data_IF_351607965304
#
_entry.id   IF_351607965304
#
_cell.length_a   1.000
_cell.length_b   1.000
_cell.length_c   1.000
_cell.angle_alpha   90.00
_cell.angle_beta   90.00
_cell.angle_gamma   90.00
#
_symmetry.space_group_name_H-M   'P 1'
#
loop_
_entity.id
_entity.type
_entity.pdbx_description
1 polymer ?
2 non-polymer ?
3 water ?
#
# COMPACT_ATOMS: atom_id res chain seq x y z
N UNK A 2 1.36 -10.73 -21.90
CA UNK A 2 0.91 -10.42 -20.55
C UNK A 2 1.82 -11.07 -19.50
N UNK A 3 1.79 -10.54 -18.29
CA UNK A 3 2.64 -11.05 -17.23
C UNK A 3 1.76 -11.68 -16.17
N UNK A 4 2.30 -12.66 -15.47
CA UNK A 4 1.63 -13.18 -14.28
C UNK A 4 2.34 -12.69 -13.05
N UNK A 5 1.56 -12.24 -12.09
CA UNK A 5 2.15 -11.89 -10.83
C UNK A 5 1.46 -12.72 -9.77
N UNK A 6 2.25 -13.38 -8.94
CA UNK A 6 1.71 -14.33 -7.98
C UNK A 6 2.26 -14.02 -6.59
N UNK A 7 1.36 -13.74 -5.65
CA UNK A 7 1.73 -13.71 -4.24
C UNK A 7 1.53 -15.12 -3.73
N UNK A 8 2.60 -15.78 -3.34
CA UNK A 8 2.56 -17.22 -3.09
C UNK A 8 2.76 -17.55 -1.63
N UNK A 9 2.30 -18.74 -1.25
CA UNK A 9 2.26 -19.17 0.14
C UNK A 9 1.74 -18.06 1.06
N UNK A 10 0.69 -17.40 0.62
CA UNK A 10 0.22 -16.18 1.27
C UNK A 10 -0.42 -16.48 2.60
N UNK A 11 -0.12 -15.62 3.58
CA UNK A 11 -0.67 -15.70 4.93
C UNK A 11 -2.13 -15.23 4.98
N UNK A 12 -2.97 -15.84 4.16
CA UNK A 12 -4.38 -15.55 4.07
C UNK A 12 -5.15 -16.89 4.12
N UNK A 13 -5.73 -17.18 5.28
CA UNK A 13 -6.39 -18.46 5.54
C UNK A 13 -7.61 -18.29 6.42
N UNK A 14 -8.62 -19.13 6.21
CA UNK A 14 -9.62 -19.33 7.25
C UNK A 14 -8.91 -19.86 8.48
N UNK A 15 -9.52 -19.69 9.65
CA UNK A 15 -8.90 -20.16 10.87
C UNK A 15 -8.71 -21.68 10.82
N UNK A 16 -7.47 -22.15 11.01
CA UNK A 16 -7.19 -23.60 10.96
C UNK A 16 -8.00 -24.35 12.01
N UNK A 17 -8.66 -25.44 11.63
CA UNK A 17 -9.35 -26.29 12.58
C UNK A 17 -8.43 -26.67 13.74
N UNK A 18 -7.16 -26.94 13.41
CA UNK A 18 -6.13 -27.25 14.39
C UNK A 18 -6.22 -26.38 15.65
N UNK A 19 -6.66 -25.13 15.50
CA UNK A 19 -6.61 -24.20 16.63
C UNK A 19 -7.94 -23.53 17.01
N UNK A 20 -9.02 -23.91 16.35
CA UNK A 20 -10.31 -23.26 16.63
C UNK A 20 -10.68 -23.26 18.12
N UNK A 21 -10.28 -24.33 18.83
CA UNK A 21 -10.63 -24.46 20.24
C UNK A 21 -9.93 -23.46 21.15
N UNK A 22 -8.87 -22.84 20.64
CA UNK A 22 -8.12 -21.90 21.45
C UNK A 22 -8.54 -20.47 21.11
N UNK A 23 -9.45 -20.34 20.14
CA UNK A 23 -9.91 -19.04 19.70
C UNK A 23 -11.05 -18.55 20.57
N UNK A 24 -10.83 -17.48 21.34
CA UNK A 24 -11.97 -16.84 21.99
C UNK A 24 -12.55 -15.78 21.06
N UNK A 25 -13.77 -16.01 20.58
CA UNK A 25 -14.41 -15.07 19.69
C UNK A 25 -14.75 -13.76 20.41
N UNK A 26 -14.65 -12.65 19.68
CA UNK A 26 -14.81 -11.33 20.25
C UNK A 26 -15.47 -10.43 19.21
N UNK A 27 -16.22 -9.44 19.68
CA UNK A 27 -16.91 -8.52 18.77
C UNK A 27 -15.95 -7.51 18.13
N UNK A 28 -14.75 -7.38 18.66
CA UNK A 28 -13.78 -6.46 18.03
C UNK A 28 -13.22 -7.04 16.73
N UNK A 29 -13.30 -8.36 16.58
CA UNK A 29 -12.85 -9.04 15.37
C UNK A 29 -13.78 -10.19 15.04
N UNK A 30 -14.67 -9.96 14.08
CA UNK A 30 -15.70 -10.94 13.73
C UNK A 30 -15.47 -11.66 12.39
N UNK A 31 -14.21 -12.02 12.10
CA UNK A 31 -13.90 -12.71 10.84
C UNK A 31 -13.26 -14.06 11.10
N UNK A 32 -13.58 -15.04 10.25
CA UNK A 32 -12.98 -16.35 10.33
C UNK A 32 -11.66 -16.42 9.56
N UNK A 33 -10.94 -15.31 9.52
CA UNK A 33 -9.65 -15.28 8.87
C UNK A 33 -8.56 -15.11 9.89
N UNK A 34 -7.52 -15.94 9.77
CA UNK A 34 -6.42 -15.92 10.71
C UNK A 34 -5.68 -14.58 10.68
N UNK A 35 -5.62 -13.91 11.83
CA UNK A 35 -4.91 -12.63 11.91
C UNK A 35 -4.15 -12.62 13.22
N UNK A 36 -2.83 -12.67 13.12
CA UNK A 36 -1.98 -12.82 14.28
C UNK A 36 -2.16 -11.65 15.25
N UNK A 37 -2.70 -10.53 14.77
CA UNK A 37 -2.98 -9.38 15.64
C UNK A 37 -4.01 -9.71 16.71
N UNK A 38 -4.92 -10.61 16.35
CA UNK A 38 -6.02 -11.02 17.21
C UNK A 38 -5.90 -12.46 17.74
N UNK A 39 -5.09 -13.29 17.08
CA UNK A 39 -5.01 -14.72 17.42
C UNK A 39 -3.62 -15.20 17.84
N UNK A 40 -2.71 -14.27 18.12
CA UNK A 40 -1.34 -14.63 18.44
C UNK A 40 -1.23 -15.79 19.44
N UNK A 41 -1.97 -15.70 20.55
CA UNK A 41 -1.94 -16.75 21.55
C UNK A 41 -2.36 -18.10 20.99
N UNK A 42 -3.55 -18.17 20.39
CA UNK A 42 -4.05 -19.43 19.83
C UNK A 42 -3.13 -20.01 18.73
N UNK A 43 -2.17 -19.19 18.27
CA UNK A 43 -1.26 -19.56 17.20
C UNK A 43 0.08 -20.02 17.74
N UNK A 44 0.20 -20.04 19.07
CA UNK A 44 1.48 -20.32 19.71
C UNK A 44 2.13 -21.64 19.27
N UNK A 45 1.32 -22.70 19.13
CA UNK A 45 1.84 -23.98 18.67
C UNK A 45 1.34 -24.34 17.27
N UNK A 46 1.02 -23.32 16.49
CA UNK A 46 0.65 -23.50 15.08
C UNK A 46 1.91 -23.68 14.24
N UNK A 47 1.92 -24.72 13.41
CA UNK A 47 3.03 -24.95 12.48
C UNK A 47 3.26 -23.72 11.59
N UNK A 48 4.51 -23.29 11.46
CA UNK A 48 4.86 -22.17 10.59
C UNK A 48 4.14 -20.88 10.97
N UNK A 49 3.89 -20.72 12.27
CA UNK A 49 3.11 -19.59 12.75
C UNK A 49 3.72 -18.24 12.35
N UNK A 50 5.04 -18.20 12.18
CA UNK A 50 5.73 -16.94 11.87
C UNK A 50 5.42 -16.48 10.46
N UNK A 51 4.91 -17.39 9.61
CA UNK A 51 4.62 -17.01 8.23
C UNK A 51 3.13 -17.04 7.90
N UNK A 52 2.30 -17.15 8.92
CA UNK A 52 0.85 -17.23 8.75
C UNK A 52 0.12 -16.12 9.50
N UNK A 53 -1.15 -15.91 9.15
CA UNK A 53 -1.96 -14.92 9.83
C UNK A 53 -1.58 -13.47 9.59
N UNK A 54 -1.25 -13.12 8.35
CA UNK A 54 -0.90 -11.75 8.01
C UNK A 54 -1.62 -11.28 6.73
N UNK A 55 -2.95 -11.22 6.77
CA UNK A 55 -3.73 -10.89 5.58
C UNK A 55 -3.50 -9.46 5.10
N UNK A 56 -3.06 -8.58 5.99
CA UNK A 56 -2.80 -7.21 5.56
C UNK A 56 -1.69 -7.10 4.51
N UNK A 57 -0.75 -8.04 4.51
CA UNK A 57 0.29 -8.06 3.49
C UNK A 57 -0.31 -8.22 2.08
N UNK A 58 -1.30 -9.11 1.97
CA UNK A 58 -2.02 -9.32 0.73
C UNK A 58 -2.90 -8.13 0.37
N UNK A 59 -3.59 -7.56 1.36
CA UNK A 59 -4.39 -6.35 1.15
C UNK A 59 -3.57 -5.21 0.55
N UNK A 60 -2.48 -4.84 1.21
CA UNK A 60 -1.64 -3.75 0.73
C UNK A 60 -0.99 -4.07 -0.63
N UNK A 61 -0.44 -5.28 -0.79
CA UNK A 61 0.12 -5.67 -2.07
C UNK A 61 -0.90 -5.54 -3.20
N UNK A 62 -2.11 -6.03 -2.98
CA UNK A 62 -3.15 -5.97 -4.02
C UNK A 62 -3.58 -4.54 -4.34
N UNK A 63 -3.66 -3.68 -3.33
CA UNK A 63 -3.96 -2.25 -3.57
C UNK A 63 -2.93 -1.65 -4.53
N UNK A 64 -1.66 -2.02 -4.36
CA UNK A 64 -0.59 -1.60 -5.28
C UNK A 64 -0.72 -2.20 -6.67
N UNK A 65 -0.84 -3.53 -6.75
CA UNK A 65 -0.96 -4.20 -8.04
C UNK A 65 -2.18 -3.71 -8.85
N UNK A 66 -3.34 -3.63 -8.22
CA UNK A 66 -4.56 -3.33 -8.95
C UNK A 66 -4.58 -1.92 -9.54
N UNK A 67 -3.90 -0.99 -8.88
CA UNK A 67 -3.87 0.40 -9.34
C UNK A 67 -2.67 0.73 -10.21
N UNK A 68 -1.82 -0.25 -10.48
CA UNK A 68 -0.61 0.03 -11.25
C UNK A 68 -0.97 0.28 -12.71
N UNK A 69 -0.18 1.12 -13.39
CA UNK A 69 -0.44 1.38 -14.81
C UNK A 69 -0.46 0.07 -15.62
N UNK A 70 0.50 -0.82 -15.38
CA UNK A 70 0.55 -2.10 -16.10
C UNK A 70 -0.78 -2.86 -15.96
N UNK A 71 -1.45 -2.74 -14.82
CA UNK A 71 -2.77 -3.37 -14.70
C UNK A 71 -3.92 -2.60 -15.38
N UNK A 72 -3.81 -1.27 -15.41
CA UNK A 72 -4.82 -0.45 -16.11
C UNK A 72 -4.73 -0.76 -17.59
N UNK A 73 -3.53 -1.10 -18.03
CA UNK A 73 -3.34 -1.51 -19.42
C UNK A 73 -3.69 -2.97 -19.67
N UNK A 74 -4.20 -3.64 -18.64
CA UNK A 74 -4.69 -5.00 -18.82
C UNK A 74 -3.61 -5.99 -19.25
N UNK A 75 -2.38 -5.77 -18.78
CA UNK A 75 -1.29 -6.67 -19.13
C UNK A 75 -0.84 -7.61 -17.99
N UNK A 76 -1.65 -7.72 -16.95
CA UNK A 76 -1.32 -8.62 -15.83
C UNK A 76 -2.38 -9.66 -15.60
N UNK A 77 -1.92 -10.86 -15.27
CA UNK A 77 -2.77 -11.85 -14.62
C UNK A 77 -2.36 -11.90 -13.16
N UNK A 78 -3.32 -11.77 -12.27
CA UNK A 78 -3.04 -11.61 -10.87
C UNK A 78 -3.50 -12.83 -10.07
N UNK A 79 -2.60 -13.42 -9.29
CA UNK A 79 -2.93 -14.61 -8.50
C UNK A 79 -2.49 -14.49 -7.05
N UNK A 80 -3.36 -14.90 -6.16
CA UNK A 80 -2.97 -15.14 -4.78
C UNK A 80 -2.96 -16.65 -4.55
N UNK A 81 -1.78 -17.20 -4.28
CA UNK A 81 -1.68 -18.58 -3.82
C UNK A 81 -1.47 -18.52 -2.31
N UNK A 82 -2.21 -19.34 -1.57
CA UNK A 82 -2.20 -19.26 -0.11
C UNK A 82 -1.39 -20.39 0.54
N UNK A 83 -1.00 -20.17 1.80
CA UNK A 83 -0.28 -21.18 2.56
C UNK A 83 -0.91 -22.57 2.45
N UNK A 84 -2.23 -22.64 2.48
CA UNK A 84 -2.92 -23.92 2.40
C UNK A 84 -3.40 -24.30 1.00
N UNK A 85 -2.72 -23.80 -0.03
CA UNK A 85 -2.97 -24.25 -1.41
C UNK A 85 -4.37 -23.95 -1.92
N UNK A 86 -4.82 -22.72 -1.72
CA UNK A 86 -5.94 -22.22 -2.52
C UNK A 86 -5.35 -21.18 -3.46
N UNK A 87 -5.94 -21.06 -4.64
CA UNK A 87 -5.53 -20.02 -5.59
C UNK A 87 -6.71 -19.14 -5.93
N UNK A 88 -6.54 -17.84 -5.69
CA UNK A 88 -7.52 -16.86 -6.07
C UNK A 88 -7.02 -16.16 -7.31
N UNK A 89 -7.80 -16.21 -8.39
CA UNK A 89 -7.49 -15.43 -9.57
C UNK A 89 -8.26 -14.12 -9.45
N UNK A 90 -7.53 -13.01 -9.45
CA UNK A 90 -8.13 -11.69 -9.24
C UNK A 90 -8.37 -10.97 -10.56
N UNK A 91 -9.63 -10.69 -10.87
CA UNK A 91 -9.91 -9.94 -12.09
C UNK A 91 -9.24 -8.55 -12.07
N UNK A 92 -8.58 -8.16 -13.17
CA UNK A 92 -7.92 -6.84 -13.21
C UNK A 92 -8.83 -5.66 -12.83
N UNK A 93 -10.14 -5.82 -12.97
CA UNK A 93 -11.06 -4.73 -12.69
C UNK A 93 -11.71 -4.81 -11.31
N UNK A 94 -11.21 -5.73 -10.49
CA UNK A 94 -11.62 -5.82 -9.09
C UNK A 94 -11.39 -4.48 -8.42
N UNK A 95 -12.40 -4.05 -7.68
CA UNK A 95 -12.31 -2.86 -6.87
C UNK A 95 -12.14 -3.37 -5.46
N UNK A 96 -10.93 -3.34 -4.93
CA UNK A 96 -10.69 -3.95 -3.64
C UNK A 96 -11.00 -2.93 -2.58
N UNK A 97 -11.67 -3.34 -1.50
CA UNK A 97 -11.99 -2.39 -0.43
C UNK A 97 -10.71 -1.80 0.13
N UNK A 98 -10.74 -0.50 0.41
CA UNK A 98 -9.57 0.15 0.98
C UNK A 98 -9.57 -0.07 2.49
N UNK A 99 -10.76 -0.31 3.04
CA UNK A 99 -10.88 -0.64 4.45
C UNK A 99 -10.53 -2.12 4.71
N UNK A 100 -9.55 -2.34 5.60
CA UNK A 100 -9.07 -3.68 5.93
C UNK A 100 -10.18 -4.69 6.30
N UNK A 101 -11.08 -4.30 7.21
CA UNK A 101 -12.18 -5.19 7.59
C UNK A 101 -13.09 -5.55 6.44
N UNK A 102 -13.41 -4.58 5.57
CA UNK A 102 -14.21 -4.89 4.38
C UNK A 102 -13.47 -5.91 3.51
N UNK A 103 -12.17 -5.70 3.34
CA UNK A 103 -11.32 -6.66 2.64
C UNK A 103 -11.43 -8.07 3.24
N UNK A 104 -11.33 -8.18 4.56
CA UNK A 104 -11.48 -9.49 5.24
C UNK A 104 -12.84 -10.10 4.95
N UNK A 105 -13.88 -9.28 4.98
CA UNK A 105 -15.24 -9.72 4.66
C UNK A 105 -15.35 -10.33 3.28
N UNK A 106 -14.80 -9.66 2.28
CA UNK A 106 -14.77 -10.20 0.92
C UNK A 106 -13.97 -11.52 0.87
N UNK A 107 -12.75 -11.50 1.40
CA UNK A 107 -11.89 -12.68 1.35
C UNK A 107 -12.47 -13.90 2.10
N UNK A 108 -13.11 -13.64 3.23
CA UNK A 108 -13.79 -14.67 4.02
C UNK A 108 -14.77 -15.48 3.19
N UNK A 109 -15.62 -14.80 2.42
CA UNK A 109 -16.62 -15.48 1.62
C UNK A 109 -16.00 -16.24 0.47
N UNK A 110 -14.97 -15.65 -0.13
CA UNK A 110 -14.30 -16.30 -1.23
C UNK A 110 -13.64 -17.61 -0.76
N UNK A 111 -12.96 -17.55 0.38
CA UNK A 111 -12.22 -18.71 0.87
C UNK A 111 -13.15 -19.86 1.29
N UNK A 112 -14.37 -19.49 1.68
CA UNK A 112 -15.42 -20.41 2.09
C UNK A 112 -16.14 -21.06 0.90
N UNK A 113 -15.88 -20.54 -0.29
CA UNK A 113 -16.40 -21.14 -1.50
C UNK A 113 -17.57 -20.39 -2.13
N UNK A 114 -17.96 -19.28 -1.53
CA UNK A 114 -19.05 -18.46 -2.06
C UNK A 114 -18.66 -17.76 -3.36
N UNK A 115 -19.50 -17.89 -4.39
CA UNK A 115 -19.21 -17.33 -5.70
C UNK A 115 -18.91 -15.85 -5.65
N UNK A 116 -17.94 -15.44 -6.44
CA UNK A 116 -17.60 -14.04 -6.59
C UNK A 116 -17.10 -13.85 -8.02
N UNK A 117 -17.87 -13.13 -8.82
CA UNK A 117 -17.56 -13.09 -10.26
C UNK A 117 -16.20 -12.48 -10.58
N UNK A 118 -15.64 -11.71 -9.66
CA UNK A 118 -14.34 -11.05 -9.88
C UNK A 118 -13.13 -11.76 -9.25
N UNK A 119 -13.38 -12.60 -8.24
CA UNK A 119 -12.31 -13.34 -7.57
C UNK A 119 -12.67 -14.83 -7.57
N UNK A 120 -11.95 -15.62 -8.38
CA UNK A 120 -12.24 -17.05 -8.47
C UNK A 120 -11.28 -17.88 -7.60
N UNK A 121 -11.84 -18.83 -6.86
CA UNK A 121 -11.05 -19.67 -5.98
C UNK A 121 -11.05 -21.12 -6.44
N UNK A 122 -9.87 -21.72 -6.50
CA UNK A 122 -9.71 -23.16 -6.66
C UNK A 122 -8.71 -23.68 -5.65
N UNK A 123 -8.81 -24.97 -5.33
CA UNK A 123 -7.79 -25.63 -4.53
C UNK A 123 -6.70 -26.08 -5.49
N UNK A 124 -5.46 -25.72 -5.20
CA UNK A 124 -4.41 -25.88 -6.19
C UNK A 124 -3.09 -25.51 -5.57
N UNK A 125 -2.06 -26.30 -5.86
CA UNK A 125 -0.70 -26.01 -5.39
C UNK A 125 -0.06 -24.94 -6.28
N UNK A 126 1.03 -24.37 -5.79
CA UNK A 126 1.75 -23.35 -6.54
C UNK A 126 2.32 -23.93 -7.83
N UNK A 127 2.90 -25.12 -7.73
CA UNK A 127 3.53 -25.75 -8.88
C UNK A 127 2.50 -26.09 -9.96
N UNK A 128 1.34 -26.56 -9.54
CA UNK A 128 0.27 -26.83 -10.48
C UNK A 128 -0.24 -25.55 -11.18
N UNK A 129 -0.40 -24.47 -10.41
CA UNK A 129 -0.77 -23.17 -10.98
C UNK A 129 0.23 -22.76 -12.08
N UNK A 130 1.51 -22.84 -11.78
CA UNK A 130 2.55 -22.44 -12.71
C UNK A 130 2.45 -23.22 -14.00
N UNK A 131 2.29 -24.54 -13.89
CA UNK A 131 2.21 -25.37 -15.07
C UNK A 131 0.97 -25.06 -15.88
N UNK A 132 -0.13 -24.85 -15.17
CA UNK A 132 -1.42 -24.62 -15.82
C UNK A 132 -1.51 -23.29 -16.57
N UNK A 133 -0.84 -22.25 -16.08
CA UNK A 133 -0.85 -20.99 -16.79
C UNK A 133 0.32 -20.92 -17.79
N UNK A 134 1.03 -22.03 -17.96
CA UNK A 134 2.25 -22.09 -18.78
C UNK A 134 3.27 -20.98 -18.49
N UNK A 135 3.57 -20.80 -17.22
CA UNK A 135 4.66 -19.94 -16.81
C UNK A 135 5.95 -20.56 -17.36
N UNK A 136 6.76 -19.75 -18.05
CA UNK A 136 7.94 -20.25 -18.75
C UNK A 136 9.24 -19.78 -18.11
N UNK A 137 9.38 -18.47 -17.97
CA UNK A 137 10.51 -17.89 -17.25
C UNK A 137 9.99 -17.20 -16.00
N UNK A 138 10.27 -17.85 -14.87
CA UNK A 138 9.73 -17.50 -13.60
C UNK A 138 10.80 -16.84 -12.74
N UNK A 139 10.50 -15.65 -12.23
CA UNK A 139 11.42 -14.97 -11.34
C UNK A 139 10.83 -15.05 -9.95
N UNK A 140 11.55 -15.69 -9.03
CA UNK A 140 11.19 -15.71 -7.62
C UNK A 140 11.94 -14.61 -6.88
N UNK A 141 11.21 -13.66 -6.34
CA UNK A 141 11.80 -12.55 -5.59
C UNK A 141 12.14 -12.95 -4.17
N UNK A 142 13.38 -12.67 -3.78
CA UNK A 142 13.90 -13.06 -2.47
C UNK A 142 15.28 -12.41 -2.30
N UNK A 143 15.57 -11.94 -1.09
CA UNK A 143 16.80 -11.16 -0.83
C UNK A 143 18.10 -11.97 -0.91
N UNK A 144 17.99 -13.27 -1.20
CA UNK A 144 19.17 -14.14 -1.35
C UNK A 144 19.37 -14.51 -2.81
N UNK A 145 18.57 -13.92 -3.70
CA UNK A 145 18.66 -14.20 -5.12
C UNK A 145 19.68 -13.32 -5.82
N UNK A 146 19.86 -13.58 -7.11
CA UNK A 146 20.78 -12.82 -7.95
C UNK A 146 20.41 -11.34 -8.07
N UNK A 147 21.32 -10.46 -7.67
CA UNK A 147 21.06 -9.02 -7.77
C UNK A 147 20.85 -8.58 -9.22
N UNK A 148 19.70 -7.97 -9.47
CA UNK A 148 19.22 -7.71 -10.80
C UNK A 148 18.60 -6.32 -10.84
N UNK A 149 18.82 -5.62 -11.94
CA UNK A 149 18.22 -4.31 -12.12
C UNK A 149 16.84 -4.45 -12.70
N UNK A 150 15.87 -3.79 -12.05
CA UNK A 150 14.45 -3.79 -12.43
C UNK A 150 14.24 -3.79 -13.94
N UNK A 151 15.09 -3.11 -14.70
CA UNK A 151 14.88 -3.03 -16.14
C UNK A 151 14.87 -4.41 -16.78
N UNK A 152 15.61 -5.35 -16.20
CA UNK A 152 15.73 -6.72 -16.72
C UNK A 152 14.49 -7.60 -16.45
N UNK A 153 13.61 -7.15 -15.57
CA UNK A 153 12.45 -7.92 -15.18
C UNK A 153 11.57 -8.22 -16.38
N UNK A 154 11.61 -7.34 -17.38
CA UNK A 154 10.77 -7.52 -18.57
C UNK A 154 11.07 -8.82 -19.31
N UNK A 155 12.23 -9.42 -19.04
CA UNK A 155 12.58 -10.67 -19.70
C UNK A 155 11.83 -11.91 -19.16
N UNK A 156 11.23 -11.79 -17.98
CA UNK A 156 10.43 -12.87 -17.39
C UNK A 156 8.95 -12.69 -17.68
N UNK A 157 8.20 -13.78 -17.74
CA UNK A 157 6.76 -13.69 -17.91
C UNK A 157 6.01 -13.89 -16.60
N UNK A 158 6.69 -14.38 -15.57
CA UNK A 158 6.02 -14.71 -14.31
C UNK A 158 6.82 -14.34 -13.08
N UNK A 159 6.17 -13.67 -12.14
CA UNK A 159 6.83 -13.17 -10.95
C UNK A 159 6.19 -13.74 -9.70
N UNK A 160 7.00 -14.29 -8.82
CA UNK A 160 6.51 -14.84 -7.57
C UNK A 160 7.08 -14.12 -6.37
N UNK A 161 6.19 -13.57 -5.55
CA UNK A 161 6.55 -12.84 -4.37
C UNK A 161 5.87 -13.54 -3.19
N UNK A 162 6.63 -13.82 -2.12
CA UNK A 162 6.07 -14.45 -0.94
C UNK A 162 5.07 -13.54 -0.25
N UNK A 163 3.82 -13.99 -0.14
CA UNK A 163 2.79 -13.23 0.55
C UNK A 163 2.80 -13.46 2.05
N UNK A 164 3.98 -13.37 2.65
CA UNK A 164 4.17 -13.70 4.06
C UNK A 164 5.24 -12.81 4.68
N UNK A 165 5.30 -12.78 6.03
CA UNK A 165 6.27 -11.94 6.73
C UNK A 165 7.66 -12.59 6.82
N UNK A 166 7.70 -13.83 7.31
CA UNK A 166 8.96 -14.49 7.62
C UNK A 166 9.07 -15.86 6.97
N UNK A 167 10.27 -16.18 6.54
CA UNK A 167 10.54 -17.46 5.90
C UNK A 167 11.14 -17.21 4.54
N UNK A 168 11.46 -18.30 3.85
CA UNK A 168 11.81 -18.21 2.46
C UNK A 168 10.81 -19.08 1.70
N UNK A 169 10.65 -18.81 0.42
CA UNK A 169 9.68 -19.54 -0.38
C UNK A 169 10.35 -20.73 -1.05
N UNK A 170 9.86 -21.94 -0.77
CA UNK A 170 10.38 -23.11 -1.46
C UNK A 170 9.42 -23.68 -2.50
N UNK A 171 9.94 -24.00 -3.67
CA UNK A 171 9.16 -24.60 -4.76
C UNK A 171 9.86 -25.87 -5.19
N UNK A 172 9.09 -26.93 -5.46
CA UNK A 172 9.70 -28.15 -5.99
C UNK A 172 10.06 -28.03 -7.49
N UNK A 173 11.34 -27.84 -7.77
CA UNK A 173 11.86 -27.60 -9.11
C UNK A 173 11.42 -28.67 -10.10
N UNK A 174 11.38 -29.92 -9.66
CA UNK A 174 11.06 -31.02 -10.55
C UNK A 174 9.57 -31.12 -10.81
N UNK A 175 8.79 -30.28 -10.15
CA UNK A 175 7.34 -30.26 -10.34
C UNK A 175 6.86 -29.10 -11.23
N UNK A 176 7.80 -28.28 -11.70
CA UNK A 176 7.47 -27.12 -12.52
C UNK A 176 8.08 -27.24 -13.92
N UNK A 177 7.27 -27.05 -14.95
CA UNK A 177 7.82 -27.16 -16.29
C UNK A 177 8.71 -25.97 -16.67
N UNK A 178 8.33 -24.77 -16.28
CA UNK A 178 9.11 -23.58 -16.54
C UNK A 178 10.42 -23.49 -15.76
N UNK A 179 11.28 -22.58 -16.21
CA UNK A 179 12.56 -22.33 -15.56
C UNK A 179 12.38 -21.32 -14.45
N UNK A 180 12.88 -21.68 -13.27
CA UNK A 180 12.76 -20.84 -12.11
C UNK A 180 14.11 -20.18 -11.83
N UNK A 181 14.11 -18.88 -11.59
CA UNK A 181 15.32 -18.19 -11.21
C UNK A 181 15.08 -17.33 -9.99
N UNK A 182 15.98 -17.40 -9.01
CA UNK A 182 15.93 -16.53 -7.84
C UNK A 182 16.51 -15.16 -8.16
N UNK A 183 15.69 -14.13 -8.02
CA UNK A 183 16.09 -12.75 -8.27
C UNK A 183 16.05 -11.92 -7.00
N UNK A 184 17.01 -11.02 -6.87
CA UNK A 184 17.00 -10.00 -5.83
C UNK A 184 17.15 -8.63 -6.53
N UNK A 185 16.16 -7.75 -6.33
CA UNK A 185 16.23 -6.42 -6.96
C UNK A 185 16.76 -5.34 -6.00
N UNK A 186 17.22 -5.77 -4.83
CA UNK A 186 17.74 -4.87 -3.80
C UNK A 186 18.39 -5.64 -2.67
N UNK A 187 19.42 -5.06 -2.06
CA UNK A 187 20.25 -5.75 -1.08
C UNK A 187 19.70 -5.79 0.35
N UNK A 188 18.68 -4.98 0.61
CA UNK A 188 17.98 -5.03 1.88
C UNK A 188 16.64 -5.75 1.65
N UNK A 189 16.20 -6.53 2.63
CA UNK A 189 14.89 -7.16 2.56
C UNK A 189 13.79 -6.12 2.44
N UNK A 190 12.85 -6.33 1.51
CA UNK A 190 11.76 -5.39 1.29
C UNK A 190 10.43 -6.06 1.60
N UNK A 191 9.41 -5.29 1.97
CA UNK A 191 8.08 -5.87 2.21
C UNK A 191 7.47 -6.30 0.88
N UNK A 192 6.53 -7.25 0.92
CA UNK A 192 5.95 -7.78 -0.31
C UNK A 192 5.33 -6.69 -1.16
N UNK A 193 4.63 -5.75 -0.55
CA UNK A 193 3.97 -4.73 -1.34
C UNK A 193 4.96 -3.87 -2.09
N UNK A 194 6.14 -3.66 -1.52
CA UNK A 194 7.14 -2.83 -2.17
C UNK A 194 7.71 -3.56 -3.39
N UNK A 195 7.98 -4.85 -3.20
CA UNK A 195 8.49 -5.69 -4.28
C UNK A 195 7.50 -5.73 -5.43
N UNK A 196 6.23 -5.91 -5.10
CA UNK A 196 5.16 -5.93 -6.10
C UNK A 196 5.11 -4.61 -6.84
N UNK A 197 5.17 -3.51 -6.09
CA UNK A 197 5.14 -2.19 -6.70
C UNK A 197 6.30 -1.99 -7.65
N UNK A 198 7.50 -2.31 -7.20
CA UNK A 198 8.70 -2.18 -8.03
C UNK A 198 8.63 -2.99 -9.33
N UNK A 199 8.15 -4.23 -9.23
CA UNK A 199 7.97 -5.06 -10.42
C UNK A 199 6.98 -4.43 -11.38
N UNK A 200 5.82 -4.05 -10.86
CA UNK A 200 4.76 -3.49 -11.70
C UNK A 200 5.22 -2.24 -12.41
N UNK A 201 5.98 -1.42 -11.72
CA UNK A 201 6.36 -0.15 -12.32
C UNK A 201 7.49 -0.37 -13.33
N UNK A 202 8.40 -1.31 -13.04
CA UNK A 202 9.42 -1.72 -14.00
C UNK A 202 8.84 -2.34 -15.29
N UNK A 203 7.60 -2.80 -15.25
CA UNK A 203 6.99 -3.34 -16.46
C UNK A 203 6.37 -2.22 -17.32
N UNK A 204 6.09 -1.08 -16.72
CA UNK A 204 5.44 0.03 -17.42
C UNK A 204 6.39 1.05 -18.00
N UNK A 205 7.55 1.16 -17.38
CA UNK A 205 8.46 2.25 -17.66
C UNK A 205 9.82 1.66 -18.03
N UNK B 2 19.27 15.07 -1.50
CA UNK B 2 18.08 14.63 -0.79
C UNK B 2 16.79 15.20 -1.40
N UNK B 3 15.81 14.34 -1.62
CA UNK B 3 14.53 14.77 -2.19
C UNK B 3 13.47 14.98 -1.13
N UNK B 4 12.58 15.94 -1.35
CA UNK B 4 11.41 16.10 -0.50
C UNK B 4 10.21 15.44 -1.17
N UNK B 5 9.48 14.62 -0.43
CA UNK B 5 8.20 14.15 -0.94
C UNK B 5 7.13 14.64 0.01
N UNK B 6 6.09 15.25 -0.55
CA UNK B 6 5.02 15.84 0.24
C UNK B 6 3.67 15.31 -0.19
N UNK B 7 2.91 14.76 0.75
CA UNK B 7 1.51 14.47 0.49
C UNK B 7 0.73 15.66 1.00
N UNK B 8 0.04 16.36 0.09
CA UNK B 8 -0.48 17.69 0.40
C UNK B 8 -2.00 17.73 0.43
N UNK B 9 -2.54 18.73 1.14
CA UNK B 9 -3.96 18.81 1.44
C UNK B 9 -4.51 17.44 1.85
N UNK B 10 -3.73 16.73 2.66
CA UNK B 10 -4.05 15.36 3.02
C UNK B 10 -5.30 15.23 3.87
N UNK B 11 -6.12 14.24 3.52
CA UNK B 11 -7.41 13.93 4.15
C UNK B 11 -7.22 13.26 5.52
N UNK B 12 -6.36 13.86 6.34
CA UNK B 12 -6.04 13.38 7.67
C UNK B 12 -6.24 14.49 8.69
N UNK B 13 -7.38 14.45 9.39
CA UNK B 13 -7.74 15.50 10.34
C UNK B 13 -8.44 14.96 11.58
N UNK B 14 -8.27 15.67 12.68
CA UNK B 14 -9.14 15.47 13.83
C UNK B 14 -10.52 15.93 13.39
N UNK B 15 -11.55 15.46 14.07
CA UNK B 15 -12.91 15.78 13.66
C UNK B 15 -13.12 17.31 13.65
N UNK B 16 -13.55 17.85 12.50
CA UNK B 16 -13.78 19.30 12.35
C UNK B 16 -14.79 19.81 13.38
N UNK B 17 -14.54 20.99 13.92
CA UNK B 17 -15.41 21.56 14.95
C UNK B 17 -16.88 21.60 14.52
N UNK B 18 -17.11 22.02 13.27
CA UNK B 18 -18.45 22.15 12.70
C UNK B 18 -19.32 20.90 12.83
N UNK B 19 -18.71 19.72 12.77
CA UNK B 19 -19.49 18.50 12.83
C UNK B 19 -19.21 17.62 14.04
N UNK B 20 -18.47 18.17 15.01
CA UNK B 20 -18.21 17.41 16.24
C UNK B 20 -19.49 16.92 16.90
N UNK B 21 -20.56 17.71 16.79
CA UNK B 21 -21.81 17.42 17.48
C UNK B 21 -22.60 16.30 16.83
N UNK B 22 -22.16 15.88 15.64
CA UNK B 22 -22.84 14.82 14.91
C UNK B 22 -22.06 13.51 14.98
N UNK B 23 -20.93 13.51 15.69
CA UNK B 23 -20.07 12.35 15.74
C UNK B 23 -19.66 11.98 17.17
N UNK B 24 -19.98 10.75 17.56
CA UNK B 24 -19.58 10.22 18.85
C UNK B 24 -18.63 9.03 18.70
N UNK B 25 -17.66 8.94 19.62
CA UNK B 25 -16.78 7.78 19.67
C UNK B 25 -17.61 6.53 19.90
N UNK B 26 -17.25 5.45 19.23
CA UNK B 26 -17.95 4.18 19.38
C UNK B 26 -16.90 3.10 19.64
N UNK B 27 -17.35 1.88 19.91
CA UNK B 27 -16.41 0.80 20.10
C UNK B 27 -15.92 0.37 18.74
N UNK B 28 -16.77 0.53 17.73
CA UNK B 28 -16.40 0.17 16.37
C UNK B 28 -15.28 1.09 15.83
N UNK B 29 -15.33 2.36 16.20
CA UNK B 29 -14.37 3.36 15.79
C UNK B 29 -14.20 4.39 16.90
N UNK B 30 -13.15 4.26 17.68
CA UNK B 30 -12.99 5.09 18.87
C UNK B 30 -12.14 6.35 18.64
N UNK B 31 -11.63 6.53 17.43
CA UNK B 31 -10.63 7.56 17.18
C UNK B 31 -11.24 8.92 16.92
N UNK B 32 -10.52 9.99 17.24
CA UNK B 32 -10.99 11.35 16.90
C UNK B 32 -10.54 11.81 15.51
N UNK B 33 -10.13 10.88 14.66
CA UNK B 33 -9.77 11.18 13.29
C UNK B 33 -10.96 10.99 12.36
N UNK B 34 -11.25 12.02 11.54
CA UNK B 34 -12.34 11.93 10.57
C UNK B 34 -12.13 10.80 9.58
N UNK B 35 -13.15 9.95 9.39
CA UNK B 35 -13.05 8.85 8.42
C UNK B 35 -14.42 8.59 7.82
N UNK B 36 -14.55 8.88 6.52
CA UNK B 36 -15.84 8.86 5.87
C UNK B 36 -16.44 7.44 5.85
N UNK B 37 -15.61 6.40 5.98
CA UNK B 37 -16.19 5.06 6.12
C UNK B 37 -17.12 4.97 7.34
N UNK B 38 -16.84 5.76 8.37
CA UNK B 38 -17.59 5.68 9.62
C UNK B 38 -18.44 6.92 9.89
N UNK B 39 -18.10 8.02 9.23
CA UNK B 39 -18.68 9.32 9.54
C UNK B 39 -19.33 9.97 8.33
N UNK B 40 -19.62 9.20 7.30
CA UNK B 40 -20.09 9.74 6.03
C UNK B 40 -21.26 10.70 6.20
N UNK B 41 -22.27 10.27 6.94
CA UNK B 41 -23.49 11.08 7.08
C UNK B 41 -23.23 12.39 7.82
N UNK B 42 -22.45 12.34 8.89
CA UNK B 42 -22.11 13.55 9.63
C UNK B 42 -21.31 14.56 8.80
N UNK B 43 -20.74 14.10 7.69
CA UNK B 43 -19.95 14.96 6.80
C UNK B 43 -20.79 15.61 5.69
N UNK B 44 -22.09 15.32 5.72
CA UNK B 44 -23.01 15.76 4.68
C UNK B 44 -22.86 17.22 4.30
N UNK B 45 -22.79 18.08 5.30
CA UNK B 45 -22.71 19.52 5.06
C UNK B 45 -21.34 20.07 5.42
N UNK B 46 -20.31 19.25 5.28
CA UNK B 46 -18.94 19.69 5.52
C UNK B 46 -18.35 20.25 4.23
N UNK B 47 -17.65 21.38 4.33
CA UNK B 47 -16.95 21.93 3.17
C UNK B 47 -15.95 20.93 2.62
N UNK B 48 -15.92 20.79 1.30
CA UNK B 48 -14.94 19.95 0.61
C UNK B 48 -14.98 18.51 1.09
N UNK B 49 -16.11 18.14 1.68
CA UNK B 49 -16.31 16.80 2.21
C UNK B 49 -15.76 15.72 1.30
N UNK B 50 -15.84 15.90 -0.02
CA UNK B 50 -15.43 14.83 -0.92
C UNK B 50 -13.91 14.66 -0.97
N UNK B 51 -13.16 15.59 -0.40
CA UNK B 51 -11.71 15.42 -0.34
C UNK B 51 -11.16 15.18 1.08
N UNK B 52 -12.06 15.00 2.05
CA UNK B 52 -11.67 14.84 3.44
C UNK B 52 -12.08 13.48 4.00
N UNK B 53 -11.56 13.11 5.17
CA UNK B 53 -11.95 11.88 5.83
C UNK B 53 -11.45 10.60 5.15
N UNK B 54 -10.18 10.58 4.75
CA UNK B 54 -9.61 9.39 4.13
C UNK B 54 -8.19 9.10 4.64
N UNK B 55 -8.06 8.84 5.95
CA UNK B 55 -6.74 8.59 6.55
C UNK B 55 -6.03 7.42 5.88
N UNK B 56 -6.81 6.49 5.34
CA UNK B 56 -6.25 5.30 4.70
C UNK B 56 -5.35 5.61 3.52
N UNK B 57 -5.67 6.68 2.79
CA UNK B 57 -4.83 7.07 1.66
C UNK B 57 -3.39 7.40 2.11
N UNK B 58 -3.30 8.16 3.20
CA UNK B 58 -2.02 8.49 3.82
C UNK B 58 -1.31 7.23 4.37
N UNK B 59 -2.07 6.36 5.02
CA UNK B 59 -1.54 5.13 5.58
C UNK B 59 -0.83 4.33 4.52
N UNK B 60 -1.55 4.00 3.45
CA UNK B 60 -0.99 3.20 2.37
C UNK B 60 0.16 3.92 1.63
N UNK B 61 0.01 5.21 1.37
CA UNK B 61 1.09 5.98 0.74
C UNK B 61 2.35 5.92 1.58
N UNK B 62 2.19 6.16 2.88
CA UNK B 62 3.32 6.12 3.80
C UNK B 62 3.98 4.73 3.91
N UNK B 63 3.19 3.66 3.83
CA UNK B 63 3.76 2.32 3.77
C UNK B 63 4.61 2.11 2.52
N UNK B 64 4.19 2.68 1.40
CA UNK B 64 5.02 2.64 0.19
C UNK B 64 6.30 3.46 0.34
N UNK B 65 6.14 4.69 0.78
CA UNK B 65 7.27 5.60 0.86
C UNK B 65 8.35 5.10 1.82
N UNK B 66 7.94 4.73 3.01
CA UNK B 66 8.87 4.34 4.06
C UNK B 66 9.66 3.09 3.75
N UNK B 67 9.06 2.17 3.02
CA UNK B 67 9.75 0.95 2.64
C UNK B 67 10.49 1.04 1.30
N UNK B 68 10.41 2.17 0.61
CA UNK B 68 11.13 2.28 -0.67
C UNK B 68 12.66 2.25 -0.48
N UNK B 69 13.39 1.69 -1.45
CA UNK B 69 14.86 1.74 -1.46
C UNK B 69 15.42 3.16 -1.28
N UNK B 70 14.85 4.14 -1.99
CA UNK B 70 15.28 5.51 -1.83
C UNK B 70 15.17 6.01 -0.37
N UNK B 71 14.17 5.53 0.37
CA UNK B 71 14.13 5.85 1.79
C UNK B 71 15.10 5.05 2.65
N UNK B 72 15.34 3.80 2.30
CA UNK B 72 16.28 2.99 3.05
C UNK B 72 17.68 3.60 2.90
N UNK B 73 17.89 4.26 1.77
CA UNK B 73 19.14 4.95 1.51
C UNK B 73 19.14 6.37 2.11
N UNK B 74 18.13 6.67 2.91
CA UNK B 74 18.05 7.95 3.60
C UNK B 74 18.14 9.15 2.66
N UNK B 75 17.55 9.02 1.48
CA UNK B 75 17.60 10.09 0.49
C UNK B 75 16.30 10.87 0.35
N UNK B 76 15.39 10.68 1.29
CA UNK B 76 14.11 11.39 1.33
C UNK B 76 13.86 12.17 2.61
N UNK B 77 13.24 13.34 2.47
CA UNK B 77 12.57 13.99 3.58
C UNK B 77 11.08 13.85 3.28
N UNK B 78 10.30 13.49 4.29
CA UNK B 78 8.92 13.09 4.07
C UNK B 78 7.95 13.94 4.85
N UNK B 79 6.97 14.50 4.16
CA UNK B 79 6.04 15.42 4.79
C UNK B 79 4.59 15.08 4.51
N UNK B 80 3.76 15.17 5.53
CA UNK B 80 2.33 15.13 5.31
C UNK B 80 1.77 16.51 5.57
N UNK B 81 1.27 17.17 4.53
CA UNK B 81 0.59 18.42 4.76
C UNK B 81 -0.91 18.11 4.71
N UNK B 82 -1.65 18.60 5.70
CA UNK B 82 -3.04 18.21 5.84
C UNK B 82 -3.99 19.28 5.34
N UNK B 83 -5.25 18.88 5.19
CA UNK B 83 -6.29 19.78 4.74
C UNK B 83 -6.36 21.01 5.65
N UNK B 84 -6.22 20.84 6.95
CA UNK B 84 -6.34 21.99 7.83
C UNK B 84 -5.00 22.62 8.21
N UNK B 85 -4.04 22.55 7.29
CA UNK B 85 -2.73 23.19 7.45
C UNK B 85 -1.91 22.77 8.67
N UNK B 86 -1.69 21.48 8.81
CA UNK B 86 -0.69 20.97 9.71
C UNK B 86 0.27 20.23 8.84
N UNK B 87 1.51 20.14 9.29
CA UNK B 87 2.53 19.43 8.55
C UNK B 87 3.15 18.46 9.51
N UNK B 88 3.18 17.19 9.13
CA UNK B 88 3.86 16.19 9.93
C UNK B 88 5.14 15.83 9.19
N UNK B 89 6.26 15.94 9.87
CA UNK B 89 7.50 15.50 9.29
C UNK B 89 7.76 14.10 9.79
N UNK B 90 7.98 13.19 8.85
CA UNK B 90 8.10 11.77 9.16
C UNK B 90 9.54 11.27 9.12
N UNK B 91 10.08 10.88 10.27
CA UNK B 91 11.42 10.33 10.29
C UNK B 91 11.54 9.14 9.35
N UNK B 92 12.59 9.10 8.51
CA UNK B 92 12.80 7.99 7.59
C UNK B 92 12.78 6.62 8.25
N UNK B 93 13.11 6.56 9.55
CA UNK B 93 13.16 5.29 10.27
C UNK B 93 11.87 4.99 11.02
N UNK B 94 10.85 5.80 10.79
CA UNK B 94 9.53 5.54 11.37
C UNK B 94 9.08 4.14 10.95
N UNK B 95 8.71 3.34 11.94
CA UNK B 95 8.10 2.05 11.67
C UNK B 95 6.60 2.19 11.87
N UNK B 96 5.91 2.39 10.76
CA UNK B 96 4.51 2.74 10.78
C UNK B 96 3.71 1.46 10.94
N UNK B 97 2.71 1.47 11.83
CA UNK B 97 1.89 0.26 12.01
C UNK B 97 1.26 -0.15 10.68
N UNK B 98 1.31 -1.43 10.38
CA UNK B 98 0.64 -1.98 9.22
C UNK B 98 -0.87 -2.04 9.49
N UNK B 99 -1.24 -2.16 10.77
CA UNK B 99 -2.64 -2.16 11.17
C UNK B 99 -3.24 -0.75 11.12
N UNK B 100 -4.33 -0.60 10.36
CA UNK B 100 -4.97 0.69 10.14
C UNK B 100 -5.39 1.39 11.44
N UNK B 101 -6.03 0.65 12.35
CA UNK B 101 -6.42 1.26 13.62
C UNK B 101 -5.23 1.67 14.49
N UNK B 102 -4.16 0.88 14.48
CA UNK B 102 -2.94 1.26 15.20
C UNK B 102 -2.38 2.55 14.61
N UNK B 103 -2.32 2.61 13.28
CA UNK B 103 -1.96 3.83 12.57
C UNK B 103 -2.81 5.03 13.02
N UNK B 104 -4.12 4.85 13.07
CA UNK B 104 -4.98 5.93 13.56
C UNK B 104 -4.65 6.42 14.98
N UNK B 105 -4.36 5.50 15.89
CA UNK B 105 -3.99 5.87 17.25
C UNK B 105 -2.68 6.64 17.31
N UNK B 106 -1.69 6.21 16.54
CA UNK B 106 -0.46 6.99 16.46
C UNK B 106 -0.73 8.40 15.94
N UNK B 107 -1.38 8.49 14.78
CA UNK B 107 -1.64 9.79 14.13
C UNK B 107 -2.44 10.71 15.03
N UNK B 108 -3.41 10.13 15.74
CA UNK B 108 -4.35 10.90 16.56
C UNK B 108 -3.64 11.66 17.69
N UNK B 109 -2.69 10.99 18.33
CA UNK B 109 -1.88 11.60 19.37
C UNK B 109 -1.03 12.74 18.80
N UNK B 110 -0.31 12.46 17.73
CA UNK B 110 0.48 13.48 17.07
C UNK B 110 -0.39 14.70 16.78
N UNK B 111 -1.58 14.47 16.22
CA UNK B 111 -2.42 15.56 15.77
C UNK B 111 -2.94 16.41 16.92
N UNK B 112 -3.03 15.78 18.09
CA UNK B 112 -3.44 16.44 19.32
C UNK B 112 -2.24 17.12 20.01
N UNK B 113 -1.05 16.93 19.46
CA UNK B 113 0.12 17.65 19.93
C UNK B 113 0.97 16.89 20.94
N UNK B 114 0.64 15.63 21.21
CA UNK B 114 1.48 14.81 22.06
C UNK B 114 2.79 14.57 21.33
N UNK B 115 3.89 14.64 22.07
CA UNK B 115 5.21 14.46 21.48
C UNK B 115 5.39 13.05 20.95
N UNK B 116 5.85 12.98 19.71
CA UNK B 116 6.31 11.73 19.12
C UNK B 116 7.69 12.01 18.55
N UNK B 117 8.72 11.28 18.96
CA UNK B 117 10.06 11.67 18.53
C UNK B 117 10.36 11.36 17.05
N UNK B 118 9.52 10.54 16.43
CA UNK B 118 9.74 10.18 15.02
C UNK B 118 8.82 10.96 14.04
N UNK B 119 7.78 11.58 14.59
CA UNK B 119 6.77 12.28 13.79
C UNK B 119 6.49 13.61 14.44
N UNK B 120 6.93 14.68 13.79
CA UNK B 120 6.79 16.00 14.35
C UNK B 120 5.67 16.77 13.64
N UNK B 121 4.87 17.48 14.41
CA UNK B 121 3.74 18.20 13.87
C UNK B 121 3.89 19.70 14.11
N UNK B 122 3.50 20.50 13.11
CA UNK B 122 3.52 21.96 13.20
C UNK B 122 2.31 22.47 12.46
N UNK B 123 1.75 23.59 12.90
CA UNK B 123 0.79 24.36 12.10
C UNK B 123 1.54 25.04 10.99
N UNK B 124 1.11 24.84 9.75
CA UNK B 124 1.92 25.26 8.62
C UNK B 124 1.17 25.07 7.31
N UNK B 125 1.19 26.09 6.47
CA UNK B 125 0.61 25.97 5.13
C UNK B 125 1.58 25.25 4.19
N UNK B 126 1.04 24.82 3.06
CA UNK B 126 1.83 24.12 2.06
C UNK B 126 2.90 25.06 1.50
N UNK B 127 2.50 26.29 1.22
CA UNK B 127 3.42 27.28 0.68
C UNK B 127 4.54 27.62 1.67
N UNK B 128 4.19 27.86 2.92
CA UNK B 128 5.23 28.05 3.93
C UNK B 128 6.15 26.84 4.04
N UNK B 129 5.58 25.63 3.93
CA UNK B 129 6.40 24.42 3.96
C UNK B 129 7.44 24.42 2.84
N UNK B 130 7.00 24.63 1.60
CA UNK B 130 7.91 24.68 0.46
C UNK B 130 9.06 25.67 0.61
N UNK B 131 8.75 26.83 1.18
CA UNK B 131 9.73 27.88 1.38
C UNK B 131 10.72 27.58 2.51
N UNK B 132 10.23 27.01 3.60
CA UNK B 132 11.11 26.66 4.70
C UNK B 132 12.12 25.56 4.33
N UNK B 133 11.69 24.56 3.57
CA UNK B 133 12.60 23.51 3.12
C UNK B 133 13.42 23.95 1.91
N UNK B 134 13.21 25.19 1.46
CA UNK B 134 13.99 25.73 0.35
C UNK B 134 13.83 24.91 -0.93
N UNK B 135 12.60 24.48 -1.21
CA UNK B 135 12.28 23.80 -2.46
C UNK B 135 12.57 24.74 -3.65
N UNK B 136 13.24 24.23 -4.67
CA UNK B 136 13.58 25.06 -5.83
C UNK B 136 12.90 24.58 -7.11
N UNK B 137 13.02 23.28 -7.39
CA UNK B 137 12.36 22.66 -8.53
C UNK B 137 11.31 21.66 -8.03
N UNK B 138 10.06 22.06 -8.17
CA UNK B 138 8.93 21.39 -7.55
C UNK B 138 8.04 20.77 -8.62
N UNK B 139 7.80 19.47 -8.53
CA UNK B 139 6.85 18.81 -9.42
C UNK B 139 5.54 18.56 -8.68
N UNK B 140 4.46 19.17 -9.16
CA UNK B 140 3.14 18.83 -8.63
C UNK B 140 2.56 17.74 -9.50
N UNK B 141 2.28 16.59 -8.90
CA UNK B 141 1.75 15.46 -9.66
C UNK B 141 0.25 15.59 -9.78
N UNK B 142 -0.21 15.76 -11.01
CA UNK B 142 -1.63 15.80 -11.33
C UNK B 142 -1.80 15.24 -12.73
N UNK B 143 -2.97 14.69 -13.05
CA UNK B 143 -3.17 14.04 -14.35
C UNK B 143 -3.27 15.05 -15.51
N UNK B 144 -3.75 16.25 -15.20
CA UNK B 144 -3.85 17.32 -16.19
C UNK B 144 -2.48 17.91 -16.49
N UNK B 145 -1.45 17.40 -15.81
CA UNK B 145 -0.10 17.87 -16.00
C UNK B 145 0.51 17.37 -17.31
N UNK B 146 1.67 17.94 -17.67
CA UNK B 146 2.41 17.50 -18.83
C UNK B 146 2.91 16.08 -18.63
N UNK B 147 2.63 15.20 -19.60
CA UNK B 147 3.09 13.82 -19.51
C UNK B 147 4.61 13.76 -19.51
N UNK B 148 5.17 13.08 -18.51
CA UNK B 148 6.61 13.04 -18.30
C UNK B 148 7.03 11.63 -17.94
N UNK B 149 7.95 11.05 -18.71
CA UNK B 149 8.49 9.76 -18.30
C UNK B 149 9.18 9.91 -16.97
N UNK B 150 8.89 8.99 -16.04
CA UNK B 150 9.40 9.07 -14.66
C UNK B 150 10.91 9.24 -14.57
N UNK B 151 11.63 8.95 -15.65
CA UNK B 151 13.09 9.04 -15.63
C UNK B 151 13.55 10.47 -15.36
N UNK B 152 12.71 11.44 -15.73
CA UNK B 152 13.03 12.86 -15.59
C UNK B 152 12.75 13.43 -14.20
N UNK B 153 11.98 12.70 -13.40
CA UNK B 153 11.63 13.16 -12.07
C UNK B 153 12.88 13.53 -11.25
N UNK B 154 14.00 12.88 -11.58
CA UNK B 154 15.29 13.11 -10.91
C UNK B 154 15.81 14.55 -11.01
N UNK B 155 15.32 15.31 -11.97
CA UNK B 155 15.69 16.72 -12.13
C UNK B 155 15.03 17.65 -11.12
N UNK B 156 14.03 17.16 -10.39
CA UNK B 156 13.38 17.98 -9.37
C UNK B 156 13.90 17.68 -7.97
N UNK B 157 13.67 18.60 -7.04
CA UNK B 157 14.09 18.38 -5.66
C UNK B 157 12.90 18.07 -4.75
N UNK B 158 11.71 18.46 -5.18
CA UNK B 158 10.52 18.36 -4.35
C UNK B 158 9.30 17.85 -5.14
N UNK B 159 8.59 16.88 -4.58
CA UNK B 159 7.41 16.31 -5.22
C UNK B 159 6.17 16.50 -4.38
N UNK B 160 5.09 16.90 -5.01
CA UNK B 160 3.84 17.08 -4.31
C UNK B 160 2.75 16.16 -4.87
N UNK B 161 2.14 15.38 -4.00
CA UNK B 161 1.06 14.45 -4.36
C UNK B 161 -0.12 14.72 -3.46
N UNK B 162 -1.31 14.91 -4.05
CA UNK B 162 -2.49 15.14 -3.25
C UNK B 162 -2.84 13.92 -2.37
N UNK B 163 -2.89 14.09 -1.06
CA UNK B 163 -3.26 13.01 -0.17
C UNK B 163 -4.76 12.96 0.03
N UNK B 164 -5.49 12.96 -1.09
CA UNK B 164 -6.95 12.99 -1.05
C UNK B 164 -7.51 12.18 -2.21
N UNK B 165 -8.82 11.88 -2.15
CA UNK B 165 -9.45 11.07 -3.21
C UNK B 165 -9.84 11.93 -4.38
N UNK B 166 -10.59 13.00 -4.14
CA UNK B 166 -11.21 13.77 -5.21
C UNK B 166 -10.95 15.27 -5.12
N UNK B 167 -10.77 15.89 -6.28
CA UNK B 167 -10.53 17.31 -6.36
C UNK B 167 -9.20 17.57 -7.04
N UNK B 168 -8.74 18.81 -6.94
CA UNK B 168 -7.43 19.13 -7.46
C UNK B 168 -6.69 19.90 -6.40
N UNK B 169 -5.37 19.75 -6.38
CA UNK B 169 -4.56 20.47 -5.43
C UNK B 169 -4.52 21.93 -5.87
N UNK B 170 -4.95 22.83 -5.01
CA UNK B 170 -4.85 24.25 -5.31
C UNK B 170 -3.74 24.91 -4.50
N UNK B 171 -2.80 25.52 -5.21
CA UNK B 171 -1.64 26.11 -4.57
C UNK B 171 -1.40 27.53 -5.09
N UNK B 172 -1.18 28.46 -4.17
CA UNK B 172 -0.87 29.83 -4.51
C UNK B 172 0.59 29.99 -4.94
N UNK B 173 0.83 29.85 -6.24
CA UNK B 173 2.18 29.87 -6.80
C UNK B 173 2.93 31.19 -6.58
N UNK B 174 2.16 32.26 -6.36
CA UNK B 174 2.75 33.57 -6.10
C UNK B 174 3.38 33.65 -4.73
N UNK B 175 2.98 32.75 -3.83
CA UNK B 175 3.55 32.73 -2.48
C UNK B 175 4.70 31.73 -2.33
N UNK B 176 5.10 31.11 -3.44
CA UNK B 176 6.11 30.07 -3.41
C UNK B 176 7.38 30.54 -4.11
N UNK B 177 8.52 30.49 -3.43
CA UNK B 177 9.77 30.94 -4.02
C UNK B 177 10.25 30.06 -5.17
N UNK B 178 10.16 28.74 -4.99
CA UNK B 178 10.64 27.81 -6.00
C UNK B 178 9.77 27.81 -7.26
N UNK B 179 10.28 27.19 -8.31
CA UNK B 179 9.52 27.03 -9.55
C UNK B 179 8.65 25.77 -9.54
N UNK B 180 7.36 25.92 -9.85
CA UNK B 180 6.44 24.79 -9.88
C UNK B 180 6.07 24.35 -11.30
N UNK B 181 6.26 23.06 -11.59
CA UNK B 181 5.77 22.45 -12.82
C UNK B 181 4.75 21.36 -12.50
N UNK B 182 3.62 21.40 -13.20
CA UNK B 182 2.62 20.33 -13.08
C UNK B 182 2.96 19.18 -14.00
N UNK B 183 3.12 18.00 -13.43
CA UNK B 183 3.58 16.83 -14.17
C UNK B 183 2.57 15.67 -14.12
N UNK B 184 2.38 15.00 -15.26
CA UNK B 184 1.65 13.74 -15.30
C UNK B 184 2.57 12.60 -15.75
N UNK B 185 2.64 11.54 -14.96
CA UNK B 185 3.49 10.39 -15.31
C UNK B 185 2.67 9.28 -15.97
N UNK B 186 1.37 9.53 -16.12
CA UNK B 186 0.45 8.55 -16.69
C UNK B 186 -0.88 9.19 -17.15
N UNK B 187 -1.43 8.67 -18.25
CA UNK B 187 -2.63 9.24 -18.90
C UNK B 187 -3.97 9.05 -18.14
N UNK B 188 -3.98 8.15 -17.16
CA UNK B 188 -5.19 7.83 -16.40
C UNK B 188 -5.02 8.29 -14.95
N UNK B 189 -6.12 8.53 -14.25
CA UNK B 189 -6.04 8.94 -12.85
C UNK B 189 -5.53 7.80 -11.99
N UNK B 190 -4.51 8.05 -11.16
CA UNK B 190 -3.97 7.05 -10.26
C UNK B 190 -4.20 7.42 -8.80
N UNK B 191 -4.18 6.44 -7.90
CA UNK B 191 -4.30 6.73 -6.47
C UNK B 191 -3.01 7.34 -5.94
N UNK B 192 -3.09 8.09 -4.84
CA UNK B 192 -1.90 8.75 -4.30
C UNK B 192 -0.79 7.77 -3.96
N UNK B 193 -1.14 6.61 -3.41
CA UNK B 193 -0.09 5.66 -3.03
C UNK B 193 0.67 5.13 -4.23
N UNK B 194 -0.03 5.00 -5.35
CA UNK B 194 0.59 4.54 -6.60
C UNK B 194 1.56 5.59 -7.18
N UNK B 195 1.14 6.84 -7.17
CA UNK B 195 2.00 7.94 -7.60
C UNK B 195 3.24 8.03 -6.71
N UNK B 196 3.02 7.96 -5.40
CA UNK B 196 4.14 7.95 -4.46
C UNK B 196 5.10 6.83 -4.77
N UNK B 197 4.58 5.62 -4.96
CA UNK B 197 5.45 4.50 -5.29
C UNK B 197 6.25 4.75 -6.57
N UNK B 198 5.57 5.25 -7.61
CA UNK B 198 6.22 5.42 -8.90
C UNK B 198 7.37 6.43 -8.76
N UNK B 199 7.08 7.56 -8.12
CA UNK B 199 8.13 8.53 -7.83
C UNK B 199 9.28 7.90 -7.07
N UNK B 200 9.00 7.24 -5.96
CA UNK B 200 10.07 6.67 -5.14
C UNK B 200 10.94 5.71 -5.96
N UNK B 201 10.32 4.85 -6.75
CA UNK B 201 11.14 3.91 -7.50
C UNK B 201 11.85 4.57 -8.71
N UNK B 202 11.25 5.61 -9.27
CA UNK B 202 11.93 6.41 -10.29
C UNK B 202 13.29 6.92 -9.80
N UNK B 203 13.36 7.20 -8.49
CA UNK B 203 14.55 7.82 -7.93
C UNK B 203 15.65 6.81 -7.64
N UNK B 204 15.30 5.52 -7.68
CA UNK B 204 16.28 4.46 -7.44
C UNK B 204 16.80 3.81 -8.71
N UNK B 205 15.95 3.76 -9.72
CA UNK B 205 16.20 2.93 -10.89
C UNK B 205 15.94 3.73 -12.15
#
# INVERSE_FOLDING_TARGET
MTYNIILAKSALELIPEEIKNKIRKSRVYKYDILDSNYHYKAMEKLKDKEMRGRPDIIHISLLNILDSPINHEKKLNIYIHTYDDKVLKINPETRLPRNYFRFLGVMEKVLKGERNHLIKMEEKTLEDLLNEINAKKIAIMTKTGKLTHPKLLKEYDTFIIGGFPYGKLKINKEKVFGDIKEISIYNKGLMAWTVCGIICYSLSF
MTYNIILAKSALELIPEEIKNKIRKSRVYKYDILDSNYHYKAMEKLKDKEMRGRPDIIHISLLNILDSPINHEKKLNIYIHTYDDKVLKINPETRLPRNYFRFLGVMEKVLKGERNHLIKMEEKTLEDLLNEINAKKIAIMTKTGKLTHPKLLKEYDTFIIGGFPYGKLKINKEKVFGDIKEISIYNKGLMAWTVCGIICYSLSF
#
